data_IF_224468538598
#
_entry.id   IF_224468538598
#
_cell.length_a   1.000
_cell.length_b   1.000
_cell.length_c   1.000
_cell.angle_alpha   90.00
_cell.angle_beta   90.00
_cell.angle_gamma   90.00
#
_symmetry.space_group_name_H-M   'P 1'
#
loop_
_entity.id
_entity.type
_entity.pdbx_description
1 polymer ?
#
# COMPACT_ATOMS: atom_id res chain seq x y z
N UNK A 1 -24.39 -66.96 39.13
CA UNK A 1 -25.05 -67.31 37.59
C UNK A 1 -25.89 -65.83 37.43
N UNK A 2 -25.56 -65.61 36.62
CA UNK A 2 -25.55 -64.05 35.61
C UNK A 2 -25.36 -62.82 35.92
N UNK A 3 -23.40 -62.72 35.34
CA UNK A 3 -23.06 -61.55 35.03
C UNK A 3 -24.16 -61.00 34.13
N UNK A 4 -23.77 -59.34 34.33
CA UNK A 4 -24.82 -58.25 33.51
C UNK A 4 -23.60 -57.59 32.45
N UNK A 5 -23.82 -58.06 31.56
CA UNK A 5 -22.98 -57.65 30.25
C UNK A 5 -23.81 -56.26 29.82
N UNK A 6 -23.05 -54.74 29.97
CA UNK A 6 -23.71 -53.56 29.47
C UNK A 6 -23.46 -53.27 28.43
N UNK A 7 -24.16 -53.44 26.87
CA UNK A 7 -23.95 -53.11 26.08
C UNK A 7 -23.67 -51.53 25.90
N UNK A 8 -22.84 -50.89 25.10
CA UNK A 8 -22.53 -49.68 25.14
C UNK A 8 -23.21 -49.19 23.24
N UNK A 9 -24.28 -48.40 23.46
CA UNK A 9 -24.83 -47.72 22.42
C UNK A 9 -24.00 -46.86 21.68
N UNK A 10 -23.38 -46.19 20.40
CA UNK A 10 -22.68 -45.22 20.12
C UNK A 10 -23.65 -44.32 19.60
N UNK A 11 -24.66 -43.56 20.79
CA UNK A 11 -25.74 -42.28 20.04
C UNK A 11 -24.99 -41.23 19.81
N UNK A 12 -24.67 -40.43 18.67
CA UNK A 12 -25.04 -39.27 18.84
C UNK A 12 -24.26 -37.83 19.57
N UNK A 13 -22.79 -38.09 19.43
CA UNK A 13 -22.62 -36.89 19.68
C UNK A 13 -22.61 -36.06 18.54
N UNK A 14 -23.82 -35.46 18.19
CA UNK A 14 -23.85 -33.77 17.28
C UNK A 14 -22.84 -33.04 17.50
N UNK A 15 -21.92 -33.54 16.08
CA UNK A 15 -21.09 -31.96 16.29
C UNK A 15 -21.98 -31.05 15.74
N UNK A 16 -22.05 -29.97 16.65
CA UNK A 16 -22.66 -28.77 16.51
C UNK A 16 -21.09 -28.08 15.91
N UNK A 17 -21.89 -28.43 14.34
CA UNK A 17 -21.26 -26.88 13.56
C UNK A 17 -21.24 -25.59 13.55
N UNK A 18 -20.60 -25.13 14.79
CA UNK A 18 -20.99 -23.29 14.60
C UNK A 18 -21.62 -22.77 13.96
N UNK A 19 -22.82 -22.72 13.45
CA UNK A 19 -22.94 -21.85 12.08
C UNK A 19 -22.35 -20.56 12.06
N UNK A 20 -21.18 -20.26 11.39
CA UNK A 20 -20.59 -19.01 11.14
C UNK A 20 -21.20 -17.82 10.22
N UNK A 21 -22.27 -17.80 11.40
CA UNK A 21 -23.18 -16.58 10.94
C UNK A 21 -21.61 -15.36 10.95
N UNK A 22 -21.37 -14.82 9.43
CA UNK A 22 -20.26 -13.65 9.48
C UNK A 22 -20.81 -12.62 10.14
N UNK A 23 -19.98 -11.75 10.70
CA UNK A 23 -20.36 -10.58 11.54
C UNK A 23 -21.24 -9.44 10.58
N UNK A 24 -21.79 -8.75 11.10
CA UNK A 24 -22.48 -8.18 10.70
C UNK A 24 -21.47 -6.88 10.13
N UNK A 25 -22.38 -5.69 9.61
CA UNK A 25 -21.00 -4.63 8.73
C UNK A 25 -20.96 -3.95 10.31
N UNK A 26 -21.76 -3.63 11.37
CA UNK A 26 -21.26 -3.03 12.08
C UNK A 26 -21.05 -3.56 13.13
N UNK A 27 -20.53 -4.69 13.47
CA UNK A 27 -19.76 -5.75 14.37
C UNK A 27 -18.52 -5.95 13.20
N UNK A 28 -18.33 -5.60 12.05
CA UNK A 28 -16.52 -5.73 11.54
C UNK A 28 -16.10 -4.30 11.24
N UNK A 29 -17.20 -3.13 11.45
CA UNK A 29 -16.57 -1.90 11.76
C UNK A 29 -16.00 -2.23 13.02
N UNK A 30 -17.07 -2.08 14.00
CA UNK A 30 -16.11 -2.24 15.73
C UNK A 30 -15.21 -2.41 15.59
N UNK A 31 -14.61 -4.65 14.60
CA UNK A 31 -13.78 -4.81 14.98
C UNK A 31 -12.38 -3.80 14.21
N UNK A 32 -12.82 -3.52 13.48
CA UNK A 32 -11.70 -2.58 13.07
C UNK A 32 -11.31 -1.03 13.69
N UNK A 33 -12.73 -1.01 13.86
CA UNK A 33 -12.43 0.85 15.06
C UNK A 33 -11.76 0.13 16.32
N UNK A 34 -12.19 -1.23 16.99
CA UNK A 34 -11.30 -1.48 18.02
C UNK A 34 -9.32 -1.45 17.57
N UNK A 35 -9.15 -1.49 16.56
CA UNK A 35 -7.90 -1.73 16.28
C UNK A 35 -7.64 0.30 15.73
N UNK A 36 -8.18 1.41 15.96
CA UNK A 36 -8.02 2.48 15.73
C UNK A 36 -8.33 3.29 17.40
N UNK A 37 -7.53 3.56 18.29
CA UNK A 37 -6.91 4.32 19.03
C UNK A 37 -6.48 5.22 18.67
N UNK A 38 -6.77 6.83 19.13
CA UNK A 38 -6.62 7.66 18.15
C UNK A 38 -5.25 8.26 18.47
N UNK A 39 -4.29 8.00 19.15
CA UNK A 39 -2.87 8.56 19.62
C UNK A 39 -2.68 9.75 19.25
N UNK A 40 -1.75 10.62 19.29
CA UNK A 40 -2.03 11.97 19.41
C UNK A 40 -0.65 11.96 18.39
N UNK A 41 0.40 11.10 18.20
CA UNK A 41 1.19 10.93 16.72
C UNK A 41 0.30 10.75 15.39
N UNK A 42 -1.15 9.48 15.43
CA UNK A 42 -1.61 9.24 14.28
C UNK A 42 -2.86 10.71 14.16
N UNK A 43 -3.39 11.17 14.38
CA UNK A 43 -4.07 12.76 14.81
C UNK A 43 -3.53 13.56 13.82
N UNK A 44 -2.03 13.69 14.30
CA UNK A 44 -1.09 14.91 13.83
C UNK A 44 -0.83 14.11 12.58
N UNK A 45 -0.40 12.63 12.16
CA UNK A 45 -0.22 11.55 11.00
C UNK A 45 -1.23 12.19 9.96
N UNK A 46 -2.98 12.01 10.18
CA UNK A 46 -3.98 12.23 9.68
C UNK A 46 -3.68 13.84 9.29
N UNK A 47 -4.00 14.76 10.01
CA UNK A 47 -4.07 16.07 9.76
C UNK A 47 -2.96 16.27 8.42
N UNK A 48 -1.89 15.67 8.83
CA UNK A 48 -0.23 16.17 7.59
C UNK A 48 -0.73 15.38 6.41
N UNK A 49 -1.38 14.26 6.52
CA UNK A 49 -1.61 12.98 5.34
C UNK A 49 -2.63 14.21 4.36
N UNK A 50 -3.84 14.61 5.19
CA UNK A 50 -4.83 15.42 4.12
C UNK A 50 -4.54 16.60 3.93
N UNK A 51 -3.63 16.93 4.52
CA UNK A 51 -2.84 18.51 3.92
C UNK A 51 -2.02 17.98 2.63
N UNK A 52 -1.44 16.62 2.38
CA UNK A 52 -0.61 16.22 1.49
C UNK A 52 -1.53 15.99 0.41
N UNK A 53 -2.40 15.55 0.78
CA UNK A 53 -3.36 14.77 -0.17
C UNK A 53 -4.59 16.00 -1.33
N UNK A 54 -4.82 17.52 -0.06
CA UNK A 54 -5.47 18.58 -0.76
C UNK A 54 -4.36 19.28 -1.39
N UNK A 55 -2.82 19.68 -0.79
CA UNK A 55 -2.30 19.97 -1.97
C UNK A 55 -1.75 19.08 -3.17
N UNK A 56 -2.01 18.19 -3.08
CA UNK A 56 -2.00 17.76 -4.81
C UNK A 56 -3.05 17.75 -5.29
N UNK A 57 -4.11 17.68 -4.97
CA UNK A 57 -5.81 18.57 -5.15
C UNK A 57 -5.42 19.36 -5.89
N UNK A 58 -5.37 20.33 -5.28
CA UNK A 58 -4.74 21.94 -5.33
C UNK A 58 -4.48 21.92 -6.58
N UNK A 59 -2.92 21.74 -6.49
CA UNK A 59 -2.13 21.56 -7.80
C UNK A 59 -3.36 20.83 -9.25
N UNK A 60 -3.89 19.82 -8.66
CA UNK A 60 -4.56 19.17 -9.92
C UNK A 60 -5.73 20.14 -10.62
N UNK A 61 -6.69 21.10 -9.53
CA UNK A 61 -7.06 22.39 -10.07
C UNK A 61 -5.85 23.30 -11.29
N UNK A 62 -5.16 23.48 -10.63
CA UNK A 62 -3.93 24.85 -10.89
C UNK A 62 -3.82 24.07 -12.07
N UNK A 63 -3.15 22.87 -12.31
CA UNK A 63 -3.01 21.84 -13.56
C UNK A 63 -4.05 22.18 -15.00
N UNK A 64 -5.63 21.97 -14.13
CA UNK A 64 -6.54 21.98 -14.76
C UNK A 64 -6.87 23.55 -15.41
N UNK A 65 -6.94 24.44 -14.69
CA UNK A 65 -7.01 25.70 -15.06
C UNK A 65 -5.82 26.42 -15.90
N UNK A 66 -4.82 26.35 -15.54
CA UNK A 66 -3.18 26.93 -16.23
C UNK A 66 -2.64 26.55 -17.29
N UNK A 67 -3.06 25.14 -17.26
CA UNK A 67 -2.34 24.06 -18.21
C UNK A 67 -1.24 23.89 -18.02
N UNK A 68 -0.06 23.54 -18.60
CA UNK A 68 1.34 23.31 -18.87
C UNK A 68 1.88 22.00 -18.97
N UNK A 69 2.76 21.17 -18.89
CA UNK A 69 3.31 19.96 -19.30
C UNK A 69 2.65 19.07 -18.27
N UNK A 70 2.01 17.83 -18.78
CA UNK A 70 1.96 16.52 -18.17
C UNK A 70 3.41 15.92 -17.48
N UNK A 71 4.40 15.89 -18.76
CA UNK A 71 5.50 15.03 -19.10
C UNK A 71 6.79 15.35 -18.97
N UNK A 72 8.13 15.76 -18.32
CA UNK A 72 9.31 15.91 -18.27
C UNK A 72 9.71 16.64 -17.05
N UNK A 73 10.60 17.59 -16.97
CA UNK A 73 11.29 17.78 -15.81
C UNK A 73 9.98 18.87 -15.16
N UNK A 74 9.71 19.58 -15.92
CA UNK A 74 8.59 20.83 -15.10
C UNK A 74 6.94 20.55 -14.97
N UNK A 75 6.94 19.02 -15.01
CA UNK A 75 5.60 17.99 -14.89
C UNK A 75 5.21 18.87 -13.61
N UNK A 76 3.41 19.09 -13.64
CA UNK A 76 2.26 19.59 -12.94
C UNK A 76 2.24 18.01 -11.93
N UNK A 77 2.44 17.06 -12.65
CA UNK A 77 2.59 15.66 -12.29
C UNK A 77 2.28 15.13 -10.79
N UNK A 78 4.15 15.79 -10.88
CA UNK A 78 4.68 15.78 -9.62
C UNK A 78 4.29 15.91 -8.54
N UNK A 79 3.54 17.69 -8.43
CA UNK A 79 3.23 18.14 -7.32
C UNK A 79 2.19 16.96 -6.42
N UNK A 80 0.96 16.33 -7.63
CA UNK A 80 -0.03 15.85 -7.86
C UNK A 80 -0.14 15.08 -7.15
N UNK A 81 0.87 13.56 -8.13
CA UNK A 81 1.09 12.48 -7.33
C UNK A 81 2.38 12.01 -6.18
N UNK A 82 2.67 13.19 -5.77
CA UNK A 82 3.49 13.12 -4.69
C UNK A 82 3.22 13.21 -3.45
N UNK A 83 1.99 14.74 -3.57
CA UNK A 83 0.84 15.21 -2.54
C UNK A 83 -0.06 13.79 -2.34
N UNK A 84 -0.71 13.26 -3.43
CA UNK A 84 -1.44 12.37 -2.89
C UNK A 84 -1.05 11.05 -2.67
N UNK A 85 -0.12 10.67 -2.88
CA UNK A 85 0.82 9.63 -2.67
C UNK A 85 1.64 9.60 -1.59
N UNK A 86 2.23 10.99 -0.91
CA UNK A 86 2.77 10.93 0.46
C UNK A 86 1.75 10.81 1.62
N UNK A 87 0.67 11.33 0.99
CA UNK A 87 -0.88 11.83 2.22
C UNK A 87 -1.16 10.30 2.48
N UNK A 88 -1.44 9.35 1.25
CA UNK A 88 -2.22 8.25 1.62
C UNK A 88 -1.60 7.30 2.19
N UNK A 89 0.07 7.59 1.84
CA UNK A 89 1.31 6.33 2.54
C UNK A 89 1.16 6.58 4.35
N UNK A 90 1.28 8.24 4.44
CA UNK A 90 1.51 8.57 6.13
C UNK A 90 0.43 8.22 6.57
N UNK A 91 -1.10 8.23 5.82
CA UNK A 91 -2.64 7.81 6.82
C UNK A 91 -2.16 6.38 6.86
N UNK A 92 -1.49 5.63 5.75
CA UNK A 92 -1.44 4.49 6.31
C UNK A 92 -0.08 3.47 7.31
N UNK A 93 0.73 4.29 7.12
CA UNK A 93 1.77 3.82 8.06
C UNK A 93 1.75 4.32 9.68
N UNK A 94 0.75 5.52 9.72
CA UNK A 94 0.25 6.09 10.81
C UNK A 94 -1.16 5.12 11.58
N UNK A 95 -1.96 4.57 10.62
CA UNK A 95 -2.68 3.56 10.73
C UNK A 95 -2.29 2.21 11.14
N UNK A 96 -1.04 1.59 10.34
CA UNK A 96 -0.35 0.51 10.56
C UNK A 96 -0.14 0.40 11.92
N UNK A 97 0.23 1.49 13.01
CA UNK A 97 1.11 1.88 14.19
C UNK A 97 0.33 1.04 15.51
N UNK A 98 -0.79 0.70 15.31
CA UNK A 98 -1.01 0.14 16.67
C UNK A 98 -1.56 -1.15 16.26
N UNK A 99 -1.16 -2.02 15.38
CA UNK A 99 -1.22 -3.66 15.13
C UNK A 99 0.39 -4.13 15.73
N UNK A 100 1.27 -2.70 15.39
CA UNK A 100 2.97 -3.32 15.88
C UNK A 100 3.21 -2.88 17.45
N UNK A 101 2.03 -2.20 18.21
CA UNK A 101 2.09 -2.08 19.95
C UNK A 101 2.89 -0.95 20.08
N UNK A 102 2.90 -0.27 19.09
CA UNK A 102 3.89 0.98 19.17
C UNK A 102 3.46 1.92 19.95
N UNK A 103 4.77 1.86 21.00
CA UNK A 103 4.57 2.91 22.13
C UNK A 103 4.44 4.35 21.82
N UNK A 104 3.94 5.20 22.29
CA UNK A 104 3.84 6.80 22.32
C UNK A 104 4.92 6.94 21.51
N UNK A 105 6.10 6.90 22.57
CA UNK A 105 7.66 7.76 21.81
C UNK A 105 7.83 6.86 20.25
N UNK A 106 7.64 5.71 20.57
CA UNK A 106 8.23 5.19 18.96
C UNK A 106 7.26 5.69 18.24
N UNK A 107 5.86 5.89 17.72
CA UNK A 107 4.63 6.21 17.35
C UNK A 107 5.28 7.96 16.86
N UNK A 108 5.56 8.43 18.02
CA UNK A 108 5.89 9.76 17.55
C UNK A 108 7.38 9.95 16.46
N UNK A 109 8.33 9.39 17.19
CA UNK A 109 9.50 9.12 16.24
C UNK A 109 9.46 8.65 15.07
N UNK A 110 8.73 7.62 14.44
CA UNK A 110 8.45 6.96 13.37
C UNK A 110 7.29 7.48 12.29
N UNK A 111 6.57 8.03 12.79
CA UNK A 111 5.43 8.68 12.23
C UNK A 111 5.40 10.45 11.99
N UNK A 112 5.90 10.70 13.44
CA UNK A 112 5.91 11.93 12.91
C UNK A 112 7.75 12.98 12.28
N UNK A 113 8.42 11.73 12.27
CA UNK A 113 9.79 11.54 10.73
C UNK A 113 8.94 11.71 9.57
N UNK A 114 8.79 10.51 9.72
CA UNK A 114 7.42 10.13 8.45
C UNK A 114 6.94 11.64 7.63
N UNK A 115 6.23 12.31 8.54
CA UNK A 115 5.22 12.80 7.98
C UNK A 115 6.40 14.32 8.14
N UNK A 116 6.86 14.88 8.74
CA UNK A 116 7.69 16.04 8.51
C UNK A 116 8.90 15.90 7.20
N UNK A 117 9.29 14.78 7.07
CA UNK A 117 10.08 14.60 5.58
C UNK A 117 9.00 14.60 4.69
N UNK A 118 8.08 13.59 4.86
CA UNK A 118 6.85 14.02 3.62
C UNK A 118 6.22 15.11 3.61
N UNK A 119 6.15 16.25 4.19
CA UNK A 119 5.50 17.65 4.09
C UNK A 119 7.17 18.19 3.75
N UNK A 120 8.20 18.08 3.66
CA UNK A 120 9.41 18.81 3.40
C UNK A 120 9.15 18.67 1.80
N UNK A 121 9.13 17.00 1.44
CA UNK A 121 9.72 16.27 -0.03
C UNK A 121 8.24 17.61 -0.93
N UNK A 122 7.45 17.32 0.02
CA UNK A 122 6.15 17.87 -1.27
C UNK A 122 6.04 19.36 -1.62
N UNK A 123 6.50 19.79 -0.11
CA UNK A 123 7.14 21.00 -0.34
C UNK A 123 7.97 21.37 -1.39
N UNK A 124 9.12 20.86 -1.13
CA UNK A 124 10.34 21.19 -2.13
C UNK A 124 9.58 21.32 -3.59
N UNK A 125 9.30 19.75 -3.83
CA UNK A 125 8.44 19.45 -5.31
C UNK A 125 7.94 20.73 -5.50
N UNK A 126 6.85 21.13 -4.66
CA UNK A 126 5.85 22.23 -5.32
C UNK A 126 6.59 23.40 -5.94
N UNK A 127 7.17 24.03 -5.05
CA UNK A 127 8.18 24.95 -4.62
C UNK A 127 9.27 25.05 -6.06
N UNK A 128 9.74 23.87 -6.45
CA UNK A 128 10.42 23.85 -7.78
C UNK A 128 9.62 24.20 -8.42
N UNK A 129 8.21 23.41 -9.12
CA UNK A 129 7.21 23.19 -9.68
C UNK A 129 7.24 24.99 -10.08
N UNK A 130 6.26 25.44 -9.19
CA UNK A 130 6.17 27.01 -8.89
C UNK A 130 7.27 27.92 -9.47
N UNK A 131 8.69 27.54 -9.30
CA UNK A 131 9.79 28.40 -9.82
C UNK A 131 10.23 27.87 -11.20
N UNK A 132 9.47 27.07 -11.96
CA UNK A 132 9.30 26.82 -13.13
C UNK A 132 10.36 26.09 -13.68
N UNK A 133 11.39 25.38 -12.51
CA UNK A 133 12.45 24.64 -12.58
C UNK A 133 12.30 23.12 -12.22
N UNK A 134 12.90 22.22 -12.44
CA UNK A 134 13.28 21.12 -12.02
C UNK A 134 13.77 20.78 -10.60
N UNK A 135 12.70 19.79 -10.16
CA UNK A 135 12.74 19.09 -8.54
C UNK A 135 13.54 18.38 -8.61
N UNK A 136 13.95 17.59 -9.83
CA UNK A 136 15.03 16.29 -9.49
C UNK A 136 15.79 16.19 -10.46
N UNK A 137 17.76 16.21 -10.08
CA UNK A 137 18.60 16.24 -11.09
C UNK A 137 18.53 17.62 -11.52
N UNK A 138 18.32 18.75 -10.77
CA UNK A 138 18.67 19.71 -10.97
C UNK A 138 19.67 20.31 -10.22
N UNK A 139 20.63 20.60 -11.19
CA UNK A 139 22.12 21.34 -10.43
C UNK A 139 22.46 22.85 -11.29
N UNK A 140 21.62 23.67 -11.40
CA UNK A 140 21.87 24.56 -12.80
C UNK A 140 22.13 25.93 -11.62
N UNK A 141 21.79 25.88 -10.30
CA UNK A 141 22.35 26.80 -9.34
C UNK A 141 22.50 25.61 -7.99
N UNK A 142 23.39 26.66 -6.92
CA UNK A 142 24.14 26.19 -6.24
C UNK A 142 22.69 25.99 -4.81
N UNK A 143 21.65 26.83 -5.04
CA UNK A 143 20.16 26.03 -4.81
C UNK A 143 19.20 25.02 -5.03
N UNK A 144 19.35 25.07 -6.38
CA UNK A 144 18.63 24.05 -6.34
C UNK A 144 19.81 22.64 -6.61
N UNK A 145 20.81 22.52 -6.36
CA UNK A 145 21.57 21.33 -5.81
C UNK A 145 21.33 21.24 -4.68
N UNK A 146 21.62 22.48 -3.90
CA UNK A 146 20.82 22.20 -2.09
C UNK A 146 19.49 21.61 -2.26
N UNK A 147 18.26 21.65 -2.82
CA UNK A 147 16.95 21.22 -2.73
C UNK A 147 17.15 19.79 -3.04
N UNK A 148 17.77 19.62 -4.52
CA UNK A 148 17.65 17.77 -4.60
C UNK A 148 18.83 17.28 -3.57
N UNK A 149 19.90 17.96 -3.50
CA UNK A 149 20.31 17.31 -2.29
C UNK A 149 19.59 16.80 -0.80
N UNK A 150 19.38 17.94 -0.88
CA UNK A 150 17.73 18.13 0.48
C UNK A 150 16.89 17.32 0.52
N UNK A 151 16.18 16.69 -0.73
CA UNK A 151 14.96 15.82 -1.05
C UNK A 151 15.94 14.53 -0.92
N UNK A 152 16.88 14.01 -1.73
CA UNK A 152 17.37 12.65 -1.22
C UNK A 152 17.97 12.49 -0.10
N UNK A 153 17.96 13.21 1.20
CA UNK A 153 18.10 12.30 2.24
C UNK A 153 16.85 12.75 3.04
N UNK A 154 15.85 13.34 2.77
CA UNK A 154 14.64 12.72 2.88
C UNK A 154 13.81 11.53 2.07
N UNK A 155 14.05 11.29 1.48
CA UNK A 155 14.01 10.20 0.28
C UNK A 155 14.52 8.89 1.59
N UNK A 156 15.21 9.11 1.50
CA UNK A 156 16.50 8.03 2.30
C UNK A 156 15.94 7.54 3.80
N UNK A 157 15.60 8.91 4.78
CA UNK A 157 15.32 8.61 5.81
C UNK A 157 13.60 8.13 5.84
N UNK A 158 12.74 8.37 4.78
CA UNK A 158 11.63 7.90 4.72
C UNK A 158 11.90 6.21 4.21
N UNK A 159 12.80 5.93 3.21
CA UNK A 159 13.56 4.07 3.49
C UNK A 159 13.73 3.65 4.69
N UNK A 160 14.65 4.42 4.91
CA UNK A 160 14.74 3.32 6.43
C UNK A 160 14.04 3.25 7.77
N UNK A 161 12.90 4.46 7.81
CA UNK A 161 11.74 4.20 8.59
C UNK A 161 10.81 3.20 7.54
N UNK A 162 10.93 3.27 7.03
CA UNK A 162 9.75 1.85 6.15
C UNK A 162 10.46 0.47 6.40
N UNK A 163 11.87 0.25 5.97
CA UNK A 163 12.09 -0.95 6.94
C UNK A 163 12.36 -1.00 8.37
N UNK A 164 12.31 0.25 8.64
CA UNK A 164 11.99 -0.19 10.40
C UNK A 164 10.47 -0.62 10.72
N UNK A 165 9.55 0.01 9.93
CA UNK A 165 7.69 -0.71 9.91
C UNK A 165 8.12 -2.07 9.56
N UNK A 166 8.17 -2.34 8.22
CA UNK A 166 8.67 -3.89 7.71
C UNK A 166 8.89 -4.43 8.40
N UNK A 167 10.31 -4.49 9.29
CA UNK A 167 11.04 -5.47 10.44
C UNK A 167 10.13 -5.30 11.24
N UNK A 168 9.61 -4.50 11.69
CA UNK A 168 8.57 -4.49 13.07
C UNK A 168 7.64 -5.74 12.51
N UNK A 169 7.16 -5.87 11.48
CA UNK A 169 5.93 -6.28 11.36
C UNK A 169 5.89 -7.80 11.61
N UNK A 170 7.18 -8.16 11.28
CA UNK A 170 7.58 -10.13 11.25
C UNK A 170 7.31 -10.56 12.44
N UNK A 171 7.55 -9.23 14.04
CA UNK A 171 7.73 -9.49 15.70
C UNK A 171 6.15 -9.95 15.96
N UNK A 172 5.60 -9.38 17.18
CA UNK A 172 4.42 -9.54 17.54
C UNK A 172 3.67 -8.93 16.94
N UNK A 173 2.71 -9.17 16.20
CA UNK A 173 0.84 -8.18 15.66
C UNK A 173 -0.25 -8.48 16.05
N UNK A 174 -0.69 -7.72 16.48
CA UNK A 174 -1.98 -7.84 17.09
C UNK A 174 -3.27 -7.25 16.28
N UNK A 175 -3.03 -8.39 14.89
CA UNK A 175 -4.30 -8.27 14.02
C UNK A 175 -4.03 -9.74 13.64
N UNK A 176 -5.60 -10.09 13.23
CA UNK A 176 -6.14 -11.49 12.35
C UNK A 176 -4.96 -12.00 11.37
N UNK A 177 -4.41 -12.93 11.20
CA UNK A 177 -3.68 -13.74 10.38
C UNK A 177 -3.91 -13.20 8.69
N UNK A 178 -5.13 -12.98 8.34
CA UNK A 178 -5.15 -12.58 7.04
C UNK A 178 -4.95 -11.04 6.66
N UNK A 179 -5.06 -10.21 7.71
CA UNK A 179 -4.57 -9.02 7.62
C UNK A 179 -3.08 -8.71 8.00
N UNK A 180 -2.65 -9.49 8.72
CA UNK A 180 -0.90 -9.76 9.56
C UNK A 180 -0.23 -9.81 8.19
N UNK A 181 -0.83 -10.88 7.46
CA UNK A 181 -0.45 -11.49 5.89
C UNK A 181 -0.46 -9.81 5.27
N UNK A 182 -1.48 -9.84 5.32
CA UNK A 182 -1.74 -8.43 3.84
C UNK A 182 -0.91 -7.40 4.70
N UNK A 183 -0.80 -7.20 5.58
CA UNK A 183 0.48 -6.08 6.08
C UNK A 183 1.65 -6.26 5.76
N UNK A 184 2.15 -7.72 6.19
CA UNK A 184 3.65 -8.05 5.81
C UNK A 184 4.11 -7.98 4.15
N UNK A 185 3.03 -8.36 3.40
CA UNK A 185 3.38 -8.49 1.79
C UNK A 185 3.02 -7.39 1.26
N UNK A 186 2.19 -6.34 1.65
CA UNK A 186 2.16 -4.97 1.47
C UNK A 186 3.50 -3.54 2.37
N UNK A 187 4.16 -4.02 2.58
CA UNK A 187 4.86 -3.89 3.59
C UNK A 187 6.43 -3.69 2.76
N UNK A 188 6.32 -5.37 2.45
CA UNK A 188 7.54 -5.83 1.72
C UNK A 188 7.75 -5.42 -0.23
N UNK A 189 6.35 -5.24 -0.37
CA UNK A 189 6.38 -4.70 -1.99
C UNK A 189 6.65 -3.44 -1.61
N UNK A 190 6.35 -3.12 -0.88
CA UNK A 190 6.56 -1.44 -0.59
C UNK A 190 7.96 -0.94 -0.51
N UNK A 191 8.18 -1.86 0.04
CA UNK A 191 10.33 -1.59 0.13
C UNK A 191 10.79 -2.33 -1.77
N UNK A 192 10.36 -3.06 -2.28
CA UNK A 192 10.41 -3.13 -4.19
C UNK A 192 10.60 -2.17 -4.17
N UNK A 193 9.07 -1.42 -4.39
CA UNK A 193 9.09 -0.21 -5.04
C UNK A 193 9.93 1.35 -4.35
N UNK A 194 10.93 0.98 -2.99
CA UNK A 194 11.84 2.01 -2.62
C UNK A 194 13.02 1.47 -3.48
N UNK A 195 13.65 0.28 -4.03
CA UNK A 195 14.53 -0.31 -4.51
C UNK A 195 14.80 0.42 -5.88
N UNK A 196 13.09 0.40 -6.64
CA UNK A 196 13.22 0.97 -7.70
C UNK A 196 12.89 2.31 -8.16
N UNK A 197 12.89 2.90 -6.88
CA UNK A 197 13.09 4.37 -6.47
C UNK A 197 14.33 4.59 -6.58
N UNK A 198 15.31 3.97 -5.74
CA UNK A 198 16.93 3.69 -5.70
C UNK A 198 17.25 4.15 -7.19
N UNK A 199 16.64 3.01 -8.03
CA UNK A 199 17.42 2.68 -9.48
C UNK A 199 17.26 3.94 -10.08
N UNK A 200 16.05 4.45 -9.89
CA UNK A 200 15.83 6.05 -10.75
C UNK A 200 17.05 7.05 -10.52
N UNK A 201 17.08 7.29 -8.97
CA UNK A 201 18.62 8.14 -8.94
C UNK A 201 19.44 7.63 -9.42
N UNK A 202 19.65 6.62 -9.27
CA UNK A 202 21.18 5.65 -9.75
C UNK A 202 21.08 6.34 -11.78
N UNK A 203 20.11 5.90 -12.62
CA UNK A 203 19.34 5.97 -13.65
C UNK A 203 19.72 8.06 -13.62
N UNK A 204 19.74 8.46 -13.04
CA UNK A 204 19.01 10.15 -13.53
C UNK A 204 17.98 10.45 -13.62
N UNK A 205 17.08 9.88 -13.66
CA UNK A 205 15.78 10.34 -14.72
C UNK A 205 14.94 8.61 -14.20
N UNK A 206 13.50 8.55 -14.85
CA UNK A 206 12.92 7.58 -14.81
C UNK A 206 12.79 6.76 -15.98
N UNK A 207 13.62 6.54 -16.79
CA UNK A 207 13.79 5.27 -18.32
C UNK A 207 14.87 4.92 -18.33
N UNK A 208 14.28 3.49 -18.16
CA UNK A 208 15.96 2.57 -18.79
C UNK A 208 15.53 1.89 -19.83
N UNK A 209 16.42 1.70 -20.56
CA UNK A 209 16.96 1.45 -21.33
C UNK A 209 16.62 2.47 -22.72
N UNK A 210 16.36 2.07 -23.81
CA UNK A 210 15.38 2.64 -24.72
C UNK A 210 13.97 3.50 -24.48
N UNK A 211 13.08 2.88 -23.41
CA UNK A 211 11.96 3.80 -23.37
C UNK A 211 11.14 3.12 -22.26
N UNK A 212 11.54 2.12 -21.42
CA UNK A 212 11.54 1.74 -20.07
C UNK A 212 11.14 2.66 -18.67
N UNK A 213 9.91 2.80 -18.43
CA UNK A 213 9.33 3.64 -17.64
C UNK A 213 9.26 3.07 -16.08
N UNK A 214 10.52 3.58 -15.41
CA UNK A 214 10.64 2.80 -13.73
C UNK A 214 9.80 3.47 -13.13
N UNK A 215 8.61 4.80 -13.55
CA UNK A 215 7.77 4.94 -12.98
C UNK A 215 6.46 4.19 -12.82
N UNK A 216 6.45 3.40 -13.46
CA UNK A 216 5.34 2.19 -13.35
C UNK A 216 5.27 0.97 -12.09
N UNK A 217 6.18 0.58 -12.48
CA UNK A 217 6.67 -0.42 -11.41
C UNK A 217 6.86 0.59 -10.06
N UNK A 218 7.57 1.42 -9.91
CA UNK A 218 7.54 1.93 -9.14
C UNK A 218 6.17 2.46 -8.00
N UNK A 219 5.34 3.11 -8.85
CA UNK A 219 4.05 3.44 -8.66
C UNK A 219 3.15 2.26 -8.04
N UNK A 220 2.70 1.04 -9.01
CA UNK A 220 2.22 0.07 -8.87
C UNK A 220 2.77 -0.65 -7.54
N UNK A 221 4.10 -1.12 -7.02
CA UNK A 221 4.96 -1.48 -5.90
C UNK A 221 3.80 -0.93 -4.90
N UNK A 222 4.83 0.32 -4.96
CA UNK A 222 4.06 1.43 -3.66
C UNK A 222 2.81 0.93 -2.96
N UNK A 223 1.84 1.02 -4.13
CA UNK A 223 0.18 0.50 -3.44
C UNK A 223 0.22 -0.34 -2.88
N UNK A 224 1.04 -1.51 -2.81
CA UNK A 224 0.62 -2.59 -2.14
C UNK A 224 0.31 -2.79 -1.09
N UNK A 225 0.80 -1.80 -0.13
CA UNK A 225 0.48 -1.69 1.26
C UNK A 225 -0.87 -0.92 1.78
N UNK A 226 -1.48 -0.72 0.73
CA UNK A 226 -2.83 0.09 0.90
C UNK A 226 -4.13 -0.98 0.40
N UNK A 227 -3.54 -1.40 -0.71
CA UNK A 227 -4.58 -2.78 -1.29
C UNK A 227 -4.58 -3.79 -0.82
N UNK A 228 -3.58 -4.40 -0.55
CA UNK A 228 -3.60 -5.63 0.19
C UNK A 228 -4.51 -5.83 1.50
N UNK A 229 -3.90 -4.86 2.24
CA UNK A 229 -5.06 -4.40 3.47
C UNK A 229 -6.31 -4.20 3.51
N UNK A 230 -6.81 -3.55 2.27
CA UNK A 230 -7.94 -2.96 2.09
C UNK A 230 -9.17 -4.79 1.73
N UNK A 231 -7.93 -5.18 1.05
CA UNK A 231 -8.85 -6.93 0.38
C UNK A 231 -8.84 -7.50 2.05
N UNK A 232 -8.19 -7.50 2.67
CA UNK A 232 -8.24 -8.03 3.65
C UNK A 232 -9.43 -7.49 4.95
N UNK A 233 -9.32 -6.22 5.08
CA UNK A 233 -10.38 -5.34 5.67
C UNK A 233 -11.90 -5.95 4.84
N UNK A 234 -11.77 -5.82 4.36
CA UNK A 234 -12.96 -6.26 3.06
C UNK A 234 -13.91 -7.89 3.66
N UNK A 235 -12.85 -8.62 3.51
CA UNK A 235 -12.94 -10.02 3.64
C UNK A 235 -13.19 -10.08 5.17
N UNK A 236 -12.74 -9.24 6.68
CA UNK A 236 -13.20 -9.23 7.60
C UNK A 236 -14.44 -9.10 7.79
N UNK A 237 -15.57 -7.74 6.50
CA UNK A 237 -16.72 -8.14 6.79
C UNK A 237 -17.95 -9.24 5.86
N UNK A 238 -17.40 -9.92 5.18
CA UNK A 238 -17.63 -11.12 4.31
C UNK A 238 -17.60 -12.42 5.54
N UNK A 239 -18.48 -13.41 4.96
CA UNK A 239 -18.57 -14.30 5.86
C UNK A 239 -18.22 -15.68 5.71
N UNK A 240 -16.95 -15.86 6.13
CA UNK A 240 -15.37 -16.42 5.61
C UNK A 240 -14.52 -16.84 6.97
N UNK A 241 -14.37 -18.00 7.13
CA UNK A 241 -13.30 -18.43 7.98
C UNK A 241 -11.85 -17.76 8.17
N UNK A 242 -11.58 -17.48 9.35
CA UNK A 242 -10.01 -17.33 8.85
C UNK A 242 -8.91 -17.68 7.67
N UNK A 243 -8.71 -18.83 7.62
CA UNK A 243 -8.31 -20.05 7.06
C UNK A 243 -8.40 -19.35 5.52
N UNK A 244 -10.14 -19.40 5.42
CA UNK A 244 -10.28 -19.09 3.89
C UNK A 244 -9.68 -17.53 3.49
N UNK A 245 -9.78 -16.50 4.71
CA UNK A 245 -9.53 -15.32 4.23
C UNK A 245 -7.66 -15.36 4.09
N UNK A 246 -7.11 -15.67 4.68
CA UNK A 246 -5.68 -16.10 4.48
C UNK A 246 -5.30 -16.18 3.01
N UNK A 247 -6.14 -17.46 2.35
CA UNK A 247 -5.97 -18.11 1.21
C UNK A 247 -6.68 -17.39 0.29
N UNK A 248 -7.08 -16.27 0.50
CA UNK A 248 -7.65 -15.28 -0.62
C UNK A 248 -6.87 -14.01 -0.62
N UNK A 249 -6.31 -14.11 0.59
CA UNK A 249 -5.15 -12.63 0.57
C UNK A 249 -3.97 -13.16 0.19
N UNK A 250 -3.43 -14.10 0.10
CA UNK A 250 -2.44 -14.94 -0.58
C UNK A 250 -2.40 -14.57 -1.79
N UNK A 251 -3.86 -15.40 -2.17
CA UNK A 251 -4.00 -15.61 -3.85
C UNK A 251 -4.27 -13.62 -4.22
N UNK A 252 -4.61 -12.75 -3.40
CA UNK A 252 -4.76 -11.87 -3.83
C UNK A 252 -3.23 -11.02 -4.18
N UNK A 253 -2.64 -11.00 -3.17
CA UNK A 253 -0.99 -10.89 -2.97
C UNK A 253 0.34 -11.47 -4.49
N UNK A 254 -0.24 -12.86 -4.77
CA UNK A 254 0.05 -13.45 -5.97
C UNK A 254 -0.29 -12.60 -7.40
N UNK A 255 -1.94 -12.44 -7.33
CA UNK A 255 -2.29 -11.74 -8.50
C UNK A 255 -1.60 -10.17 -8.96
N UNK A 256 -1.59 -9.58 -7.36
CA UNK A 256 -1.16 -8.34 -7.54
C UNK A 256 0.37 -7.90 -7.57
N UNK A 257 1.36 -9.42 -7.60
CA UNK A 257 2.99 -9.25 -7.59
C UNK A 257 3.06 -9.87 -9.16
N UNK A 258 2.03 -10.37 -10.03
CA UNK A 258 2.23 -10.87 -11.28
C UNK A 258 1.93 -9.87 -11.81
N UNK A 259 1.39 -8.60 -11.66
CA UNK A 259 1.11 -7.48 -12.22
C UNK A 259 2.33 -6.80 -12.43
N UNK A 260 3.27 -6.94 -10.71
CA UNK A 260 4.21 -5.98 -10.61
C UNK A 260 5.24 -6.69 -11.40
N UNK A 261 5.12 -8.14 -12.01
CA UNK A 261 6.04 -8.81 -12.70
C UNK A 261 5.79 -8.33 -14.24
N UNK A 262 4.83 -7.97 -14.33
CA UNK A 262 4.48 -7.34 -16.00
C UNK A 262 4.63 -6.08 -16.17
N UNK A 263 4.97 -5.20 -15.04
CA UNK A 263 5.33 -3.96 -15.03
C UNK A 263 6.86 -3.92 -15.42
N UNK A 264 7.87 -4.71 -14.32
CA UNK A 264 9.07 -4.73 -14.82
C UNK A 264 9.74 -5.23 -15.37
N UNK A 265 9.09 -6.77 -16.11
CA UNK A 265 9.67 -7.03 -17.39
C UNK A 265 8.93 -6.17 -18.55
N UNK A 266 7.91 -5.40 -18.61
CA UNK A 266 7.84 -4.15 -19.38
C UNK A 266 9.46 -3.23 -19.45
N UNK A 267 9.46 -2.91 -18.14
CA UNK A 267 10.28 -1.64 -18.21
C UNK A 267 11.63 -2.11 -18.40
N UNK A 268 12.38 -3.39 -17.57
CA UNK A 268 13.38 -3.90 -18.42
C UNK A 268 13.66 -4.13 -19.67
N UNK A 269 12.48 -4.90 -20.43
CA UNK A 269 12.92 -4.56 -21.74
C UNK A 269 13.24 -3.89 -22.62
N UNK A 270 13.15 -2.07 -21.72
CA UNK A 270 13.72 -0.84 -22.46
C UNK A 270 12.30 -0.27 -22.99
N UNK A 271 10.69 -1.45 -23.11
CA UNK A 271 9.75 -0.81 -24.05
C UNK A 271 8.89 0.66 -23.33
N UNK A 272 8.52 1.10 -24.09
CA UNK A 272 7.52 2.29 -23.96
C UNK A 272 6.21 1.37 -23.04
N UNK A 273 5.31 1.97 -22.08
CA UNK A 273 4.44 1.57 -21.38
C UNK A 273 3.37 0.96 -21.62
N UNK A 274 3.32 1.77 -23.25
CA UNK A 274 1.71 1.13 -23.81
C UNK A 274 2.41 0.13 -25.25
N UNK A 275 3.92 -0.37 -25.44
CA UNK A 275 4.43 -0.92 -26.10
C UNK A 275 4.26 -2.55 -25.90
N UNK A 276 3.16 -2.71 -25.41
CA UNK A 276 3.49 -4.04 -24.63
C UNK A 276 4.11 -5.45 -25.50
N UNK A 277 4.46 -6.10 -24.79
CA UNK A 277 4.57 -7.56 -25.51
C UNK A 277 3.68 -8.51 -25.37
N UNK A 278 3.99 -9.95 -26.23
CA UNK A 278 2.95 -10.97 -25.81
C UNK A 278 2.84 -11.27 -24.12
N UNK A 279 4.51 -11.40 -23.69
CA UNK A 279 4.82 -11.55 -22.68
C UNK A 279 3.91 -10.60 -21.21
N UNK A 280 4.19 -9.58 -21.66
CA UNK A 280 3.60 -8.67 -20.22
C UNK A 280 2.35 -8.19 -20.98
N UNK A 281 1.94 -8.62 -21.61
CA UNK A 281 0.50 -8.89 -21.92
C UNK A 281 -0.23 -10.09 -21.25
N UNK A 282 0.14 -11.17 -21.77
CA UNK A 282 -0.18 -12.41 -20.90
C UNK A 282 0.02 -12.08 -19.34
N UNK A 283 1.13 -11.69 -18.56
CA UNK A 283 0.81 -11.84 -17.41
C UNK A 283 0.35 -10.53 -16.66
N UNK A 284 -0.08 -9.71 -17.33
CA UNK A 284 -1.06 -8.50 -17.10
C UNK A 284 -2.26 -9.33 -16.99
N UNK A 285 -2.76 -9.99 -18.06
CA UNK A 285 -3.86 -10.41 -17.97
C UNK A 285 -4.01 -11.49 -17.03
N UNK A 286 -2.88 -12.20 -16.56
CA UNK A 286 -3.33 -13.57 -15.51
C UNK A 286 -3.21 -12.60 -14.31
N UNK A 287 -2.98 -11.87 -14.28
CA UNK A 287 -2.83 -10.87 -12.83
C UNK A 287 -4.26 -10.42 -12.66
N UNK A 288 -4.60 -9.31 -13.25
CA UNK A 288 -5.81 -8.69 -13.63
C UNK A 288 -7.26 -10.00 -13.87
N UNK A 289 -7.16 -11.25 -14.14
CA UNK A 289 -8.13 -12.52 -13.79
C UNK A 289 -7.78 -12.66 -12.56
N UNK A 290 -6.68 -12.73 -11.77
CA UNK A 290 -6.39 -13.20 -10.59
C UNK A 290 -7.18 -12.33 -9.53
N UNK A 291 -7.09 -11.15 -9.51
CA UNK A 291 -7.42 -10.21 -8.99
C UNK A 291 -9.10 -9.75 -8.95
N UNK A 292 -9.26 -10.46 -10.43
CA UNK A 292 -10.63 -10.31 -10.65
C UNK A 292 -11.61 -11.20 -9.78
N UNK A 293 -11.21 -12.74 -9.98
CA UNK A 293 -11.37 -13.85 -9.33
C UNK A 293 -11.42 -13.41 -7.62
N UNK A 294 -10.67 -13.17 -7.01
CA UNK A 294 -10.38 -12.32 -5.82
C UNK A 294 -11.81 -11.44 -5.23
N UNK A 295 -11.50 -10.57 -6.16
CA UNK A 295 -12.78 -9.85 -6.01
C UNK A 295 -14.21 -10.17 -5.96
N UNK A 296 -14.35 -11.12 -7.18
CA UNK A 296 -15.58 -11.90 -6.87
C UNK A 296 -15.76 -12.52 -5.93
N UNK A 297 -15.25 -13.05 -5.47
CA UNK A 297 -15.26 -14.48 -4.11
C UNK A 297 -15.91 -13.61 -3.21
N UNK A 298 -14.59 -12.12 -3.13
CA UNK A 298 -15.05 -11.58 -1.80
C UNK A 298 -16.23 -10.72 -1.82
N UNK A 299 -17.01 -10.33 -2.88
CA UNK A 299 -18.08 -9.39 -2.96
C UNK A 299 -19.47 -10.55 -2.75
N UNK A 300 -18.73 -11.75 -3.73
CA UNK A 300 -19.87 -13.06 -2.89
C UNK A 300 -20.07 -13.10 -1.84
N UNK A 301 -18.77 -13.28 -1.03
CA UNK A 301 -19.23 -13.51 0.70
C UNK A 301 -20.07 -12.37 1.64
N UNK A 302 -19.74 -11.56 1.10
CA UNK A 302 -20.42 -10.26 1.29
C UNK A 302 -22.10 -10.14 1.37
N UNK A 303 -22.37 -10.90 0.24
CA UNK A 303 -24.06 -10.31 0.16
C UNK A 303 -24.82 -11.48 1.36
N UNK A 304 -26.04 -10.85 1.67
CA UNK A 304 -26.40 -11.39 2.83
C UNK A 304 -27.42 -12.94 1.73
N UNK A 305 -27.24 -14.34 2.66
CA UNK A 305 -27.56 -15.20 1.61
C UNK A 305 -29.58 -14.89 1.76
N UNK A 306 -29.81 -15.11 0.08
CA UNK A 306 -31.31 -15.23 -0.33
C UNK A 306 -32.03 -16.13 0.27
N UNK A 307 -32.38 -16.00 1.64
CA UNK A 307 -33.10 -17.07 2.72
C UNK A 307 -34.65 -16.90 1.40
#
# INVERSE_FOLDING_TARGET
MKTRIIQNEPGEEAVQATSESGKSLPAAVAEVARFTPTASYQRFAYVCGALLALSGLFHLVVYLVDGGPWGGPLSWRKPIVFGLSFGITLVTIAWLMPFLRARRLTGWIVVGLFAVASLAEVFLISMQTWRGVASHFNETTQFDSSVFSFMGMLVMLLAVLTVYVTVRSFFRMDAPPSLALAIRLGLLLMLVSQAVGAQMIAEGGNTFGAAGALKVPHAVTLHAVQVLPALAILLLVARSTERRRVKIVALGAVGYAVLIASTLVQTYDGRGPLDLSPLTSVLALVGIAILAVVGVVTLNGIRPGTR
#
